data_IF_755292292372
#
_entry.id   IF_755292292372
#
_cell.length_a   1.000
_cell.length_b   1.000
_cell.length_c   1.000
_cell.angle_alpha   90.00
_cell.angle_beta   90.00
_cell.angle_gamma   90.00
#
_symmetry.space_group_name_H-M   'P 1'
#
loop_
_entity.id
_entity.type
_entity.pdbx_description
1 polymer ?
#
# COMPACT_ATOMS: atom_id res chain seq x y z
N UNK A 1 8.14 -18.08 12.01
CA UNK A 1 8.65 -16.96 12.02
C UNK A 1 7.02 -15.80 12.74
N UNK A 2 7.54 -15.24 13.74
CA UNK A 2 6.36 -14.15 14.17
C UNK A 2 5.98 -13.22 12.87
N UNK A 3 4.39 -13.40 12.90
CA UNK A 3 3.69 -12.07 12.03
C UNK A 3 4.30 -11.07 12.68
N UNK A 4 4.78 -10.14 12.28
CA UNK A 4 4.61 -8.58 13.13
C UNK A 4 3.05 -8.23 12.47
N UNK A 5 2.40 -8.14 13.41
CA UNK A 5 1.28 -7.70 13.13
C UNK A 5 1.46 -6.20 12.56
N UNK A 6 0.86 -5.91 11.10
CA UNK A 6 1.36 -5.12 10.21
C UNK A 6 0.42 -3.80 10.74
N UNK A 7 0.23 -2.68 10.86
CA UNK A 7 -0.25 -1.11 11.43
C UNK A 7 -0.37 -0.52 9.81
N UNK A 8 -1.81 0.33 9.80
CA UNK A 8 -1.88 1.33 8.99
C UNK A 8 -0.35 2.05 8.53
N UNK A 9 0.44 2.67 9.55
CA UNK A 9 1.18 3.58 9.71
C UNK A 9 2.52 2.69 9.29
N UNK A 10 2.75 1.53 9.42
CA UNK A 10 4.20 0.64 8.99
C UNK A 10 4.02 0.30 7.44
N UNK A 11 2.85 -0.07 7.07
CA UNK A 11 2.22 -0.50 5.49
C UNK A 11 2.83 1.17 4.79
N UNK A 12 2.12 2.12 5.57
CA UNK A 12 2.32 3.65 4.52
C UNK A 12 3.88 4.13 4.32
N UNK A 13 4.95 3.25 5.31
CA UNK A 13 6.46 3.58 5.28
C UNK A 13 6.62 2.71 4.09
N UNK A 14 6.53 1.80 3.80
CA UNK A 14 6.75 0.62 2.85
C UNK A 14 6.32 1.08 1.46
N UNK A 15 5.10 1.60 1.27
CA UNK A 15 4.71 2.33 0.50
C UNK A 15 5.38 3.74 -0.10
N UNK A 16 5.79 4.27 1.44
CA UNK A 16 6.46 5.62 0.94
C UNK A 16 8.23 5.21 0.53
N UNK A 17 8.40 3.81 0.57
CA UNK A 17 9.97 3.38 0.33
C UNK A 17 9.48 2.98 -1.48
N UNK A 18 8.69 1.97 -1.59
CA UNK A 18 8.45 1.41 -2.90
C UNK A 18 8.11 2.70 -3.93
N UNK A 19 7.53 3.56 -3.86
CA UNK A 19 7.24 5.12 -4.44
C UNK A 19 8.25 5.99 -4.66
N UNK A 20 9.41 5.04 -3.82
CA UNK A 20 10.83 6.69 -3.85
C UNK A 20 10.60 7.98 -3.45
N UNK A 21 9.13 7.81 -1.97
CA UNK A 21 9.16 9.70 -1.71
C UNK A 21 9.77 9.90 -0.56
N UNK A 22 9.82 10.87 -0.51
CA UNK A 22 9.92 11.29 1.44
C UNK A 22 9.22 10.77 2.64
N UNK A 23 10.31 9.97 3.54
CA UNK A 23 8.95 9.71 4.77
C UNK A 23 7.90 10.36 4.83
N UNK A 24 6.82 10.36 5.20
CA UNK A 24 5.46 11.04 5.43
C UNK A 24 5.57 12.02 4.60
N UNK A 25 5.92 12.33 3.27
CA UNK A 25 5.13 13.23 2.41
C UNK A 25 4.06 12.46 1.39
N UNK A 26 3.67 10.98 1.48
CA UNK A 26 2.32 10.52 1.10
C UNK A 26 1.64 11.26 1.85
N UNK A 27 0.33 11.43 1.00
CA UNK A 27 -0.92 11.95 1.19
C UNK A 27 -2.06 11.08 0.44
N UNK A 28 -3.25 10.95 1.15
CA UNK A 28 -4.78 10.06 0.65
C UNK A 28 -4.97 10.73 -1.00
N UNK A 29 -4.61 11.84 -1.22
CA UNK A 29 -4.55 12.69 -2.76
C UNK A 29 -3.69 12.22 -3.55
N UNK A 30 -2.54 11.45 -3.30
CA UNK A 30 -1.54 11.27 -4.14
C UNK A 30 -2.29 9.88 -5.43
N UNK A 31 -1.83 10.12 -6.29
CA UNK A 31 -2.42 9.32 -7.80
C UNK A 31 -0.80 8.91 -8.47
N UNK A 32 -0.98 8.16 -9.44
CA UNK A 32 -0.36 7.64 -10.76
C UNK A 32 0.01 8.57 -11.14
N UNK A 33 -0.17 9.89 -11.01
CA UNK A 33 -0.35 11.39 -11.88
C UNK A 33 0.56 11.84 -11.14
N UNK A 34 0.34 12.10 -9.55
CA UNK A 34 1.05 13.19 -8.84
C UNK A 34 2.52 12.12 -8.33
N UNK A 35 2.44 11.32 -8.07
CA UNK A 35 4.08 10.66 -7.80
C UNK A 35 5.09 10.27 -8.98
N UNK A 36 5.66 10.83 -9.49
CA UNK A 36 6.59 10.65 -10.48
C UNK A 36 7.17 8.88 -10.45
N UNK A 37 8.04 8.44 -9.48
CA UNK A 37 8.11 7.28 -9.01
C UNK A 37 6.81 6.33 -9.41
N UNK A 38 5.69 6.24 -9.13
CA UNK A 38 4.89 5.30 -9.23
C UNK A 38 4.27 4.95 -11.09
N UNK A 39 4.84 4.03 -11.41
CA UNK A 39 4.65 2.91 -12.19
C UNK A 39 4.09 2.04 -12.17
N UNK A 40 3.94 1.19 -13.56
CA UNK A 40 3.16 -0.11 -13.51
C UNK A 40 4.39 -1.57 -12.75
N UNK A 41 5.42 -0.77 -12.70
CA UNK A 41 6.61 -2.21 -12.01
C UNK A 41 6.31 -1.78 -10.32
N UNK A 42 6.01 -0.37 -10.10
CA UNK A 42 5.79 -0.17 -8.74
C UNK A 42 4.30 -0.75 -8.11
N UNK A 43 3.16 -0.42 -9.03
CA UNK A 43 1.87 -1.18 -8.60
C UNK A 43 2.41 -3.08 -8.17
N UNK A 44 2.92 -3.74 -9.41
CA UNK A 44 3.52 -4.93 -9.03
C UNK A 44 3.88 -4.82 -7.80
N UNK A 45 5.19 -4.13 -7.27
CA UNK A 45 5.72 -4.26 -5.59
C UNK A 45 4.59 -3.94 -4.83
N UNK A 46 4.00 -3.16 -4.56
CA UNK A 46 2.61 -2.66 -3.80
C UNK A 46 1.46 -4.13 -3.81
N UNK A 47 1.47 -4.56 -4.68
CA UNK A 47 0.81 -5.99 -4.55
C UNK A 47 1.44 -6.41 -4.17
N UNK A 48 2.89 -6.82 -4.23
CA UNK A 48 3.83 -8.44 -3.90
C UNK A 48 3.53 -7.64 -2.66
N UNK A 49 4.05 -6.65 -1.63
CA UNK A 49 3.92 -5.94 -0.31
C UNK A 49 2.56 -6.22 0.31
N UNK A 50 1.39 -6.08 -0.11
CA UNK A 50 0.23 -6.66 0.28
C UNK A 50 0.03 -8.30 0.79
N UNK A 51 0.38 -9.02 -0.31
CA UNK A 51 0.28 -10.39 -0.30
C UNK A 51 1.36 -10.47 0.66
N UNK A 52 2.60 -10.35 0.72
CA UNK A 52 3.73 -11.04 1.77
C UNK A 52 3.39 -10.34 3.52
N UNK A 53 3.02 -9.07 3.46
CA UNK A 53 3.19 -8.03 4.28
C UNK A 53 1.82 -8.33 5.19
N UNK A 54 0.69 -8.25 4.49
CA UNK A 54 -0.70 -8.28 4.98
C UNK A 54 -1.58 -9.61 4.58
N UNK A 55 -0.98 -10.71 4.11
CA UNK A 55 -1.24 -11.79 3.52
C UNK A 55 -2.40 -11.90 2.86
N UNK A 56 -2.97 -10.44 2.36
CA UNK A 56 -4.22 -10.58 1.15
C UNK A 56 -4.12 -10.76 0.27
N UNK A 57 -4.57 -11.77 -1.06
CA UNK A 57 -4.76 -12.02 -2.08
C UNK A 57 -5.22 -10.93 -2.82
N UNK A 58 -4.21 -10.30 -3.27
CA UNK A 58 -5.00 -9.04 -3.83
C UNK A 58 -4.85 -8.86 -5.21
N UNK A 59 -5.41 -9.89 -6.24
CA UNK A 59 -5.26 -9.97 -7.47
C UNK A 59 -5.26 -8.49 -8.47
N UNK A 60 -4.13 -8.24 -9.53
CA UNK A 60 -4.43 -7.24 -9.77
C UNK A 60 -5.34 -6.59 -10.92
N UNK A 61 -6.22 -7.13 -10.96
CA UNK A 61 -7.84 -7.16 -11.51
C UNK A 61 -8.75 -6.42 -10.49
N UNK A 62 -8.50 -7.17 -8.73
CA UNK A 62 -9.35 -6.73 -8.01
C UNK A 62 -8.85 -5.69 -7.18
N UNK A 63 -7.84 -5.46 -7.40
CA UNK A 63 -7.12 -4.20 -6.94
C UNK A 63 -7.06 -2.96 -7.80
N UNK A 64 -8.15 -2.53 -8.28
CA UNK A 64 -8.24 -1.09 -8.98
C UNK A 64 -8.73 0.29 -7.70
N UNK A 65 -7.50 0.90 -7.58
CA UNK A 65 -7.57 2.07 -7.11
C UNK A 65 -6.61 3.32 -7.82
N UNK A 66 -6.89 4.30 -7.57
CA UNK A 66 -6.97 5.48 -7.98
C UNK A 66 -5.89 6.35 -7.50
N UNK A 67 -6.53 6.29 -6.03
CA UNK A 67 -5.52 7.28 -5.09
C UNK A 67 -4.89 5.96 -4.21
N UNK A 68 -3.84 6.92 -2.98
CA UNK A 68 -3.22 5.92 -2.47
C UNK A 68 -4.33 6.19 -1.13
N UNK A 69 -5.12 6.66 -1.00
CA UNK A 69 -6.29 6.98 0.32
C UNK A 69 -7.12 5.56 0.15
N UNK A 70 -7.60 5.46 -1.70
CA UNK A 70 -8.42 4.40 -1.78
C UNK A 70 -7.63 2.69 -1.55
N UNK A 71 -6.60 2.96 -2.03
CA UNK A 71 -5.66 1.84 -1.52
C UNK A 71 -5.88 1.57 0.12
N UNK A 72 -5.45 2.52 0.91
CA UNK A 72 -5.17 2.40 2.10
C UNK A 72 -6.96 2.05 2.79
N UNK A 73 -8.11 2.49 2.04
CA UNK A 73 -9.34 2.73 2.86
C UNK A 73 -9.78 0.88 2.02
N UNK A 74 -9.11 0.52 0.94
CA UNK A 74 -9.66 -0.81 1.13
C UNK A 74 -9.14 -2.09 2.24
N UNK A 75 -7.73 -2.00 1.81
CA UNK A 75 -7.09 -2.67 3.14
C UNK A 75 -7.78 -3.16 4.30
N UNK A 76 -8.33 -1.71 5.03
CA UNK A 76 -8.76 -1.28 6.09
C UNK A 76 -9.93 -2.11 5.78
N UNK A 77 -10.72 -2.15 5.07
CA UNK A 77 -12.07 -2.77 4.69
C UNK A 77 -11.89 -3.90 5.28
N UNK A 78 -10.58 -4.58 4.42
CA UNK A 78 -10.45 -6.30 4.29
C UNK A 78 -9.98 -6.67 5.71
N UNK A 79 -9.92 -5.31 6.85
CA UNK A 79 -8.86 -6.33 7.95
C UNK A 79 -7.98 -6.69 7.69
N UNK A 80 -6.91 -5.75 6.85
CA UNK A 80 -5.60 -6.03 6.62
C UNK A 80 -4.73 -5.98 7.98
N UNK A 81 -4.68 -4.72 8.63
CA UNK A 81 -4.56 -4.15 9.34
C UNK A 81 -4.49 -4.43 11.16
N UNK A 82 -3.61 -4.79 11.72
CA UNK A 82 -3.85 -5.37 13.25
C UNK A 82 -4.22 -3.89 13.91
N UNK A 83 -5.16 -4.09 14.62
CA UNK A 83 -5.76 -3.21 15.69
C UNK A 83 -4.35 -2.96 16.89
N UNK A 84 -3.58 -1.85 17.12
CA UNK A 84 -2.94 -1.28 17.93
C UNK A 84 -2.83 -2.22 19.45
#
# INVERSE_FOLDING_TARGET
MRQEEMTKAAFKKILEEILDVPPGSLTDSDTRETIAGWSSLTDVQILTAIWSDLGVEAEAEDFEFETVGELMSKLEENQAFSAY
#
